data_IF_322231195260
#
_entry.id   IF_322231195260
#
_cell.length_a   1.000
_cell.length_b   1.000
_cell.length_c   1.000
_cell.angle_alpha   90.00
_cell.angle_beta   90.00
_cell.angle_gamma   90.00
#
_symmetry.space_group_name_H-M   'P 1'
#
loop_
_entity.id
_entity.type
_entity.pdbx_description
1 polymer ?
#
# COMPACT_ATOMS: atom_id res chain seq x y z
N UNK A 1 -2.82 -20.25 15.35
CA UNK A 1 -3.75 -20.30 16.41
C UNK A 1 -4.71 -21.15 15.57
N UNK A 2 -5.97 -21.90 16.24
CA UNK A 2 -7.08 -22.30 15.83
C UNK A 2 -8.14 -21.49 15.24
N UNK A 3 -7.91 -21.03 14.24
CA UNK A 3 -9.43 -20.47 13.41
C UNK A 3 -11.02 -21.34 13.52
N UNK A 4 -11.59 -20.50 14.31
CA UNK A 4 -12.97 -22.07 13.78
C UNK A 4 -12.98 -22.26 12.61
N UNK A 5 -13.53 -23.67 12.93
CA UNK A 5 -13.74 -24.64 11.67
C UNK A 5 -15.31 -24.19 10.91
N UNK A 6 -16.11 -23.15 11.93
CA UNK A 6 -17.63 -22.65 12.04
C UNK A 6 -17.81 -21.58 12.48
N UNK A 7 -18.54 -20.31 11.62
CA UNK A 7 -18.71 -19.56 12.36
C UNK A 7 -19.91 -19.08 12.98
N UNK A 8 -20.80 -20.02 12.47
CA UNK A 8 -22.17 -19.95 12.52
C UNK A 8 -22.57 -19.64 14.36
N UNK A 9 -23.38 -18.83 14.44
CA UNK A 9 -23.74 -19.09 15.63
C UNK A 9 -22.44 -18.22 16.60
N UNK A 10 -21.37 -17.68 16.02
CA UNK A 10 -20.22 -17.54 16.95
C UNK A 10 -20.20 -15.69 17.44
N UNK A 11 -20.25 -15.88 18.14
CA UNK A 11 -20.00 -13.82 19.00
C UNK A 11 -18.87 -13.72 18.32
N UNK A 12 -18.54 -12.63 17.65
CA UNK A 12 -17.24 -11.80 16.86
C UNK A 12 -17.34 -10.57 17.37
N UNK A 13 -16.59 -10.00 17.91
CA UNK A 13 -16.52 -8.43 18.08
C UNK A 13 -15.64 -8.01 16.60
N UNK A 14 -16.26 -7.27 15.83
CA UNK A 14 -14.75 -5.83 14.88
C UNK A 14 -15.02 -4.97 15.96
N UNK A 15 -13.76 -4.59 15.89
CA UNK A 15 -12.80 -3.63 16.70
C UNK A 15 -12.41 -2.54 16.00
N UNK A 16 -13.27 -1.53 15.17
CA UNK A 16 -13.48 -0.60 14.16
C UNK A 16 -13.70 -1.01 13.02
N UNK A 17 -15.00 0.48 13.16
CA UNK A 17 -15.53 0.04 11.89
C UNK A 17 -15.40 1.13 10.66
N UNK A 18 -14.14 0.47 9.87
CA UNK A 18 -14.08 1.46 8.67
C UNK A 18 -14.14 0.83 7.48
N UNK A 19 -13.76 0.81 6.29
CA UNK A 19 -13.74 0.35 4.97
C UNK A 19 -13.76 -1.22 5.68
N UNK A 20 -12.65 -1.92 5.62
CA UNK A 20 -12.32 -3.19 6.33
C UNK A 20 -13.30 -4.01 7.18
N UNK A 21 -13.51 -3.22 8.30
CA UNK A 21 -14.19 -3.24 9.75
C UNK A 21 -15.79 -3.72 9.08
N UNK A 22 -16.65 -2.73 8.21
CA UNK A 22 -17.62 -2.99 7.46
C UNK A 22 -17.73 -4.41 6.45
N UNK A 23 -16.97 -4.65 5.71
CA UNK A 23 -16.74 -5.58 5.13
C UNK A 23 -16.51 -6.90 5.85
N UNK A 24 -15.79 -7.06 7.09
CA UNK A 24 -15.95 -8.31 7.81
C UNK A 24 -17.32 -8.42 8.46
N UNK A 25 -17.99 -7.11 8.95
CA UNK A 25 -19.10 -7.37 9.59
C UNK A 25 -20.27 -8.25 8.37
N UNK A 26 -19.85 -7.72 7.31
CA UNK A 26 -20.86 -7.91 6.32
C UNK A 26 -20.76 -9.85 6.09
N UNK A 27 -19.26 -10.34 5.82
CA UNK A 27 -18.58 -11.40 5.65
C UNK A 27 -19.23 -12.24 7.03
N UNK A 28 -19.27 -11.71 7.91
CA UNK A 28 -19.71 -12.45 9.49
C UNK A 28 -21.33 -12.92 9.09
N UNK A 29 -22.03 -11.54 9.17
CA UNK A 29 -23.78 -11.97 8.93
C UNK A 29 -23.58 -12.78 7.73
N UNK A 30 -23.14 -12.81 6.54
CA UNK A 30 -23.37 -14.04 5.74
C UNK A 30 -22.79 -14.91 5.57
N UNK A 31 -21.59 -15.34 7.06
CA UNK A 31 -21.58 -16.92 7.18
C UNK A 31 -22.37 -16.91 8.40
N UNK A 32 -23.30 -16.81 9.03
CA UNK A 32 -24.50 -16.89 10.12
C UNK A 32 -23.70 -16.54 11.58
N UNK A 33 -22.85 -15.70 11.80
CA UNK A 33 -22.43 -15.31 12.79
C UNK A 33 -23.22 -14.57 13.35
N UNK A 34 -22.79 -14.29 14.72
CA UNK A 34 -23.48 -13.08 15.91
C UNK A 34 -22.01 -11.80 16.02
N UNK A 35 -21.83 -10.90 14.82
CA UNK A 35 -21.22 -9.93 15.54
C UNK A 35 -21.90 -8.72 15.97
N UNK A 36 -20.37 -8.19 16.25
CA UNK A 36 -20.87 -7.01 17.12
C UNK A 36 -19.93 -6.12 16.82
N UNK A 37 -20.18 -4.50 16.41
CA UNK A 37 -19.28 -3.61 16.50
C UNK A 37 -18.96 -2.72 17.70
N UNK A 38 -17.57 -2.63 17.50
CA UNK A 38 -17.36 -1.82 18.70
C UNK A 38 -16.23 -0.82 18.01
N UNK A 39 -16.65 0.18 17.86
CA UNK A 39 -16.16 1.39 16.99
C UNK A 39 -16.06 3.41 17.94
N UNK A 40 -15.08 4.09 17.88
CA UNK A 40 -15.28 5.53 18.55
C UNK A 40 -16.42 6.32 18.11
N UNK A 41 -16.45 5.90 16.53
CA UNK A 41 -17.77 6.68 15.71
C UNK A 41 -18.87 6.15 15.70
N UNK A 42 -20.38 5.70 16.01
CA UNK A 42 -21.59 5.47 16.04
C UNK A 42 -21.99 5.66 14.59
N UNK A 43 -21.60 4.23 13.34
CA UNK A 43 -22.44 4.55 12.26
C UNK A 43 -24.25 5.02 12.33
N UNK A 44 -24.47 5.77 11.40
CA UNK A 44 -25.73 6.28 11.47
C UNK A 44 -26.63 5.19 11.44
N UNK A 45 -26.17 3.89 10.25
CA UNK A 45 -26.98 2.77 10.51
C UNK A 45 -26.10 1.77 10.72
N UNK A 46 -26.46 0.90 11.67
CA UNK A 46 -26.15 -0.58 12.16
C UNK A 46 -27.33 -1.72 12.84
N UNK A 47 -26.76 -2.79 11.66
CA UNK A 47 -27.67 -3.76 11.78
C UNK A 47 -27.31 -4.96 12.82
N UNK A 48 -25.94 -4.49 13.57
CA UNK A 48 -25.72 -5.47 14.22
C UNK A 48 -25.22 -4.43 16.09
N UNK A 49 -25.31 -5.52 17.30
CA UNK A 49 -24.88 -4.77 18.24
C UNK A 49 -23.82 -3.70 18.40
N UNK A 50 -23.99 -2.46 18.86
CA UNK A 50 -22.92 -1.24 18.74
C UNK A 50 -22.37 -0.80 20.24
N UNK A 51 -21.32 -1.19 20.28
CA UNK A 51 -20.63 -0.35 21.85
C UNK A 51 -19.26 0.22 21.54
N UNK A 52 -19.43 1.78 21.66
CA UNK A 52 -18.25 2.80 21.83
C UNK A 52 -16.88 1.81 22.54
N UNK A 53 -16.23 2.67 21.79
CA UNK A 53 -14.30 1.73 21.88
C UNK A 53 -13.85 2.20 23.01
N UNK A 54 -14.19 3.48 23.97
CA UNK A 54 -14.40 3.97 25.25
C UNK A 54 -14.66 2.85 26.49
N UNK A 55 -15.99 1.80 26.47
CA UNK A 55 -16.05 1.08 27.36
C UNK A 55 -15.28 0.37 27.64
N UNK A 56 -15.43 0.19 29.06
CA UNK A 56 -14.57 -0.90 29.74
C UNK A 56 -14.53 -1.86 29.08
N UNK A 57 -13.72 -3.12 28.95
CA UNK A 57 -13.43 -3.60 28.20
C UNK A 57 -14.70 -5.47 28.51
N UNK A 58 -14.29 -5.14 30.24
CA UNK A 58 -15.66 -6.41 30.90
C UNK A 58 -16.80 -5.84 30.87
N UNK A 59 -17.27 -5.12 30.18
CA UNK A 59 -18.65 -4.64 30.12
C UNK A 59 -19.07 -5.32 28.42
N UNK A 60 -17.94 -5.73 27.24
CA UNK A 60 -18.12 -6.23 26.84
C UNK A 60 -18.66 -7.32 26.58
N UNK A 61 -19.66 -8.32 26.11
CA UNK A 61 -20.21 -9.87 26.13
C UNK A 61 -19.42 -10.49 25.46
N UNK A 62 -18.97 -11.47 26.40
CA UNK A 62 -18.08 -12.38 26.14
C UNK A 62 -18.01 -13.16 24.38
N UNK A 63 -17.11 -12.97 24.01
CA UNK A 63 -17.06 -12.97 22.50
C UNK A 63 -15.99 -14.34 22.06
N UNK A 64 -15.88 -14.68 20.77
CA UNK A 64 -14.73 -15.84 20.69
C UNK A 64 -14.07 -15.51 20.12
N UNK A 65 -13.84 -14.55 19.32
CA UNK A 65 -13.06 -13.47 18.00
C UNK A 65 -12.84 -12.32 18.33
N UNK A 66 -12.00 -11.48 18.16
CA UNK A 66 -11.58 -10.56 17.53
C UNK A 66 -11.18 -10.09 16.15
N UNK A 67 -12.33 -9.38 15.32
CA UNK A 67 -11.50 -8.83 14.40
C UNK A 67 -11.03 -7.67 14.56
N UNK A 68 -9.56 -7.31 14.34
CA UNK A 68 -9.13 -5.66 13.88
C UNK A 68 -8.90 -5.28 12.92
N UNK A 69 -9.70 -4.07 13.04
CA UNK A 69 -9.30 -2.97 11.66
C UNK A 69 -7.89 -2.47 12.04
N UNK A 70 -7.29 -2.01 11.08
CA UNK A 70 -5.41 -1.49 10.95
C UNK A 70 -5.25 -0.36 11.69
N UNK A 71 -6.63 0.49 11.42
CA UNK A 71 -6.30 1.57 12.14
C UNK A 71 -6.44 1.55 13.95
N UNK A 72 -6.66 0.69 14.19
CA UNK A 72 -6.95 0.24 15.74
C UNK A 72 -5.57 0.42 16.18
N UNK A 73 -5.20 1.09 17.22
CA UNK A 73 -3.56 1.20 18.10
C UNK A 73 -3.71 -0.49 18.66
N UNK A 74 -2.16 -1.00 18.40
CA UNK A 74 -1.93 -1.85 19.44
C UNK A 74 -2.11 -2.22 21.18
N UNK A 75 -2.12 -0.92 21.44
CA UNK A 75 -2.51 -0.84 23.18
C UNK A 75 -3.92 -0.30 23.16
N UNK A 76 -4.92 -0.52 22.12
CA UNK A 76 -6.26 -0.38 22.65
C UNK A 76 -6.79 -1.61 23.94
N UNK A 77 -7.17 -1.11 25.44
CA UNK A 77 -7.77 -1.58 25.90
C UNK A 77 -7.76 -3.18 25.83
N UNK A 78 -9.05 -3.46 24.46
CA UNK A 78 -9.57 -4.51 24.63
C UNK A 78 -8.88 -5.49 24.12
N UNK A 79 -7.73 -4.78 23.30
CA UNK A 79 -7.00 -6.02 22.65
C UNK A 79 -5.96 -6.49 24.07
N UNK A 80 -5.58 -5.94 24.94
CA UNK A 80 -5.13 -6.44 26.13
C UNK A 80 -5.84 -7.50 27.11
N UNK A 81 -7.17 -6.91 26.81
CA UNK A 81 -8.47 -8.23 27.77
C UNK A 81 -8.38 -9.10 26.70
N UNK A 82 -8.49 -8.85 25.46
CA UNK A 82 -8.68 -9.77 24.45
C UNK A 82 -7.14 -11.19 24.73
N UNK A 83 -6.31 -10.97 25.10
CA UNK A 83 -4.93 -11.20 25.12
C UNK A 83 -5.19 -11.72 27.05
N UNK A 84 -5.39 -11.31 27.80
CA UNK A 84 -5.82 -11.88 29.26
C UNK A 84 -7.13 -12.82 28.92
N UNK A 85 -8.08 -13.29 28.10
CA UNK A 85 -8.77 -14.03 27.85
C UNK A 85 -8.46 -15.38 27.07
N UNK A 86 -7.68 -14.77 26.32
CA UNK A 86 -6.91 -15.92 25.24
C UNK A 86 -8.05 -15.86 24.24
N UNK A 87 -8.70 -15.12 23.99
CA UNK A 87 -9.18 -14.48 22.71
C UNK A 87 -8.84 -14.82 21.52
N UNK A 88 -8.78 -14.85 20.44
CA UNK A 88 -7.70 -14.82 19.35
C UNK A 88 -8.24 -13.50 18.87
N UNK A 89 -6.73 -12.85 18.17
CA UNK A 89 -7.34 -11.54 17.52
C UNK A 89 -6.92 -11.73 16.25
N UNK A 90 -7.40 -11.16 15.30
CA UNK A 90 -7.01 -11.43 13.85
C UNK A 90 -7.44 -10.29 13.12
N UNK A 91 -6.86 -9.94 12.03
CA UNK A 91 -6.99 -9.25 10.54
C UNK A 91 -8.68 -9.42 10.17
N UNK A 92 -8.95 -8.58 9.16
CA UNK A 92 -9.71 -8.92 8.41
C UNK A 92 -9.01 -9.65 7.26
N UNK A 93 -7.65 -9.65 6.60
CA UNK A 93 -7.08 -10.44 5.96
C UNK A 93 -6.82 -11.14 6.00
N UNK A 94 -7.00 -11.93 7.10
CA UNK A 94 -6.98 -13.38 7.69
C UNK A 94 -7.90 -14.56 8.17
N UNK A 95 -9.07 -13.22 8.11
CA UNK A 95 -10.48 -13.52 7.86
C UNK A 95 -10.79 -13.83 6.16
N UNK A 96 -10.39 -13.18 5.35
CA UNK A 96 -10.72 -13.40 4.08
C UNK A 96 -9.42 -14.49 3.74
N UNK A 97 -8.12 -14.87 4.27
CA UNK A 97 -7.60 -16.14 3.50
C UNK A 97 -8.25 -17.49 4.57
N UNK A 98 -8.53 -17.16 5.74
CA UNK A 98 -8.92 -18.90 6.08
C UNK A 98 -10.39 -19.38 4.99
N UNK A 99 -10.94 -18.57 4.38
CA UNK A 99 -12.23 -18.81 3.46
C UNK A 99 -11.62 -19.11 2.01
N UNK A 100 -10.87 -18.37 1.41
CA UNK A 100 -10.24 -18.18 0.15
C UNK A 100 -9.78 -19.58 0.12
N UNK A 101 -9.94 -20.19 -1.41
CA UNK A 101 -9.46 -21.55 -1.59
C UNK A 101 -8.36 -21.35 -3.13
N UNK A 102 -7.92 -20.11 -3.54
CA UNK A 102 -7.54 -19.98 -5.40
C UNK A 102 -5.78 -19.33 -4.51
N UNK A 103 -5.40 -19.48 -5.49
CA UNK A 103 -4.16 -18.78 -5.57
C UNK A 103 -3.72 -17.51 -4.73
N UNK A 104 -2.71 -16.79 -4.13
CA UNK A 104 -2.59 -15.65 -4.10
C UNK A 104 -1.20 -14.90 -3.60
N UNK A 105 -1.43 -13.85 -4.39
CA UNK A 105 0.07 -12.80 -4.72
C UNK A 105 -0.33 -11.78 -3.50
N UNK A 106 0.76 -11.64 -2.44
CA UNK A 106 0.64 -10.78 -1.41
C UNK A 106 1.65 -9.31 -1.85
N UNK A 107 1.54 -8.42 -1.58
CA UNK A 107 2.19 -7.13 -2.07
C UNK A 107 2.36 -6.04 -0.83
N UNK A 108 3.54 -6.02 -0.30
CA UNK A 108 3.75 -4.98 0.27
C UNK A 108 5.13 -4.05 0.33
N UNK A 109 5.26 -3.04 0.72
CA UNK A 109 6.49 -1.95 0.55
C UNK A 109 6.33 -0.69 1.22
N UNK A 110 7.08 0.04 1.21
CA UNK A 110 6.91 1.58 1.72
C UNK A 110 6.09 2.26 0.38
N UNK A 111 6.93 1.76 -0.90
CA UNK A 111 6.49 2.67 -2.06
C UNK A 111 6.11 1.85 -2.81
N UNK A 112 5.33 1.81 -4.23
CA UNK A 112 5.44 0.97 -5.52
C UNK A 112 4.21 0.14 -5.11
N UNK A 113 3.85 -0.23 -3.93
CA UNK A 113 2.37 -0.82 -3.83
C UNK A 113 1.66 -1.28 -4.73
N UNK A 114 0.65 -0.02 -4.57
CA UNK A 114 -0.79 -0.48 -5.87
C UNK A 114 -0.35 -0.52 -7.08
N UNK A 115 0.56 0.21 -7.45
CA UNK A 115 1.48 -0.20 -8.92
C UNK A 115 1.54 -1.25 -8.96
N UNK A 116 2.33 -2.11 -8.33
CA UNK A 116 2.67 -3.32 -8.80
C UNK A 116 1.79 -4.26 -8.30
N UNK A 117 0.98 -4.33 -7.26
CA UNK A 117 -0.59 -4.98 -7.37
C UNK A 117 -1.53 -4.60 -8.91
N UNK A 118 -1.44 -3.49 -9.53
CA UNK A 118 -2.41 -3.64 -10.40
C UNK A 118 -1.63 -4.15 -11.77
N UNK A 119 -0.23 -3.62 -11.73
CA UNK A 119 0.50 -4.63 -13.02
C UNK A 119 1.06 -5.74 -12.90
N UNK A 120 0.90 -6.62 -11.72
CA UNK A 120 0.92 -7.92 -11.47
C UNK A 120 -0.62 -8.69 -11.74
N UNK A 121 -1.51 -8.29 -11.90
CA UNK A 121 -3.16 -8.13 -12.07
C UNK A 121 -3.19 -8.06 -13.42
N UNK A 122 -2.92 -7.05 -14.19
CA UNK A 122 -2.40 -7.02 -15.62
C UNK A 122 -1.99 -7.53 -16.58
N UNK A 123 -0.70 -8.19 -15.72
CA UNK A 123 0.24 -8.82 -16.57
C UNK A 123 -0.49 -10.81 -16.52
N UNK A 124 -1.22 -10.47 -15.40
CA UNK A 124 -1.56 -12.12 -15.81
C UNK A 124 -2.94 -12.47 -16.09
N UNK A 125 -3.75 -11.39 -16.21
CA UNK A 125 -5.40 -10.69 -16.66
C UNK A 125 -5.56 -12.56 -18.34
N UNK A 126 -4.79 -12.79 -18.79
CA UNK A 126 -5.17 -14.05 -19.77
C UNK A 126 -4.72 -14.89 -19.24
N UNK A 127 -3.64 -15.15 -18.47
CA UNK A 127 -3.15 -16.86 -17.56
C UNK A 127 -4.34 -16.87 -16.82
N UNK A 128 -5.08 -15.63 -15.94
CA UNK A 128 -5.72 -15.90 -14.54
C UNK A 128 -7.24 -14.45 -15.18
N UNK A 129 -7.98 -15.11 -15.89
CA UNK A 129 -9.04 -14.17 -16.54
C UNK A 129 -10.07 -13.87 -15.19
N UNK A 130 -10.32 -14.63 -14.57
CA UNK A 130 -10.94 -13.83 -13.41
C UNK A 130 -10.20 -13.39 -12.14
N UNK A 131 -9.55 -13.50 -12.38
CA UNK A 131 -8.28 -12.89 -10.84
C UNK A 131 -8.96 -11.45 -10.45
N UNK A 132 -8.74 -11.39 -9.22
CA UNK A 132 -9.09 -10.47 -8.36
C UNK A 132 -7.96 -9.47 -8.16
N UNK A 133 -7.82 -8.77 -7.76
CA UNK A 133 -7.29 -7.41 -6.86
C UNK A 133 -7.84 -6.88 -5.87
N UNK A 134 -7.19 -6.53 -4.60
CA UNK A 134 -7.58 -6.50 -3.51
C UNK A 134 -7.38 -5.64 -2.09
N UNK A 135 -7.80 -5.64 -1.06
CA UNK A 135 -6.54 -5.47 0.16
C UNK A 135 -6.74 -4.11 0.51
N UNK A 136 -5.73 -3.78 0.72
CA UNK A 136 -5.42 -2.33 1.12
C UNK A 136 -5.95 -1.29 0.02
N UNK A 137 -5.93 -2.07 -1.19
CA UNK A 137 -5.97 -1.45 -2.73
C UNK A 137 -7.20 -1.37 -3.17
N UNK A 138 -8.41 -0.56 -3.14
CA UNK A 138 -9.44 -1.15 -3.72
C UNK A 138 -10.73 -1.47 -2.48
N UNK A 139 -10.77 -2.69 -3.25
CA UNK A 139 -11.64 -3.89 -2.38
C UNK A 139 -11.33 -4.73 -1.15
N UNK A 140 -12.23 -4.80 -0.15
CA UNK A 140 -11.75 -5.67 0.76
C UNK A 140 -11.57 -6.85 0.88
N UNK A 141 -10.87 -7.72 1.09
CA UNK A 141 -10.51 -9.19 0.74
C UNK A 141 -12.03 -10.04 0.80
N UNK A 142 -12.31 -9.67 2.32
CA UNK A 142 -13.66 -10.52 2.79
C UNK A 142 -14.77 -10.23 1.89
N UNK A 143 -14.79 -9.04 0.79
CA UNK A 143 -15.85 -8.97 0.24
C UNK A 143 -16.33 -9.63 -1.06
N UNK A 144 -14.57 -10.54 -1.81
CA UNK A 144 -14.42 -11.29 -2.51
C UNK A 144 -13.94 -12.89 -2.22
N UNK A 145 -13.67 -13.15 -1.17
CA UNK A 145 -12.32 -14.64 -0.64
C UNK A 145 -13.58 -15.67 -0.44
N UNK A 146 -15.00 -15.84 -1.05
CA UNK A 146 -15.74 -16.88 -1.42
C UNK A 146 -16.30 -16.55 -2.79
N UNK A 147 -15.61 -16.28 -3.81
CA UNK A 147 -16.16 -16.20 -4.78
C UNK A 147 -15.16 -17.30 -5.80
N UNK A 148 -15.42 -18.03 -6.48
CA UNK A 148 -14.80 -18.84 -7.08
C UNK A 148 -13.57 -18.24 -8.70
N UNK A 149 -12.63 -17.76 -7.69
CA UNK A 149 -11.77 -17.26 -8.46
C UNK A 149 -10.51 -17.48 -8.49
N UNK A 150 -9.45 -17.94 -9.34
CA UNK A 150 -8.23 -18.88 -9.32
C UNK A 150 -7.34 -17.88 -8.78
N UNK A 151 -6.98 -16.54 -8.66
CA UNK A 151 -6.06 -15.60 -8.30
C UNK A 151 -6.91 -14.73 -7.55
N UNK A 152 -6.37 -14.12 -6.01
CA UNK A 152 -6.33 -13.30 -5.77
C UNK A 152 -4.81 -12.29 -5.66
N UNK A 153 -4.58 -10.65 -5.91
CA UNK A 153 -3.54 -9.98 -5.90
C UNK A 153 -3.69 -9.09 -5.19
N UNK A 154 -3.37 -9.17 -3.66
CA UNK A 154 -3.23 -8.42 -2.38
C UNK A 154 -2.34 -7.31 -2.23
N UNK A 155 -2.69 -6.04 -2.19
CA UNK A 155 -1.63 -5.08 -1.59
C UNK A 155 -2.52 -5.33 0.24
N UNK A 156 -1.28 -5.42 0.51
CA UNK A 156 -0.76 -5.44 2.25
C UNK A 156 0.06 -4.29 2.67
N UNK A 157 -0.49 -3.62 3.69
CA UNK A 157 -0.32 -2.73 4.19
C UNK A 157 0.44 -3.45 5.68
N UNK A 158 1.83 -2.60 6.14
CA UNK A 158 2.19 -2.86 7.49
C UNK A 158 1.13 -3.41 8.41
N UNK A 159 0.15 -2.55 8.70
CA UNK A 159 -0.75 -2.36 10.01
C UNK A 159 -1.65 -3.82 9.67
N UNK A 160 -1.92 -4.20 8.47
CA UNK A 160 -2.63 -5.01 8.34
C UNK A 160 -1.30 -6.57 8.59
N UNK A 161 -0.54 -6.33 8.30
CA UNK A 161 0.66 -7.60 8.35
C UNK A 161 0.80 -7.73 9.84
N UNK A 162 1.10 -6.60 10.41
CA UNK A 162 1.60 -7.05 12.00
C UNK A 162 0.62 -7.56 12.62
N UNK A 163 -0.65 -7.20 12.77
CA UNK A 163 -1.64 -8.84 13.50
C UNK A 163 -1.95 -10.31 12.56
N UNK A 164 -1.52 -10.23 11.36
CA UNK A 164 -1.63 -11.39 10.87
C UNK A 164 -0.54 -12.76 10.96
N UNK A 165 -1.40 -13.66 10.89
CA UNK A 165 -0.79 -15.34 10.92
C UNK A 165 -0.24 -15.30 9.65
N UNK A 166 0.66 -16.36 9.45
CA UNK A 166 1.32 -16.44 8.39
C UNK A 166 -0.08 -16.87 6.91
N UNK A 167 -0.02 -15.87 6.18
CA UNK A 167 -0.99 -16.19 5.36
C UNK A 167 -0.84 -16.85 4.28
N UNK A 168 0.13 -17.68 4.09
CA UNK A 168 0.35 -18.95 3.29
C UNK A 168 -0.21 -18.51 1.94
N UNK A 169 0.50 -16.85 1.39
CA UNK A 169 0.58 -17.04 -0.26
C UNK A 169 1.12 -17.88 -0.75
N UNK A 170 0.83 -18.12 -2.47
CA UNK A 170 1.77 -18.46 -3.39
C UNK A 170 3.39 -17.58 -3.18
N UNK A 171 2.89 -16.57 -3.30
CA UNK A 171 4.12 -15.38 -3.85
C UNK A 171 3.99 -14.29 -2.90
N UNK A 172 4.95 -13.82 -2.25
CA UNK A 172 4.72 -12.35 -2.02
C UNK A 172 5.79 -11.62 -2.45
N UNK A 173 6.07 -10.51 -2.49
CA UNK A 173 6.35 -9.09 -2.93
C UNK A 173 6.98 -8.21 -2.20
N UNK A 174 7.81 -7.94 -1.18
CA UNK A 174 8.54 -6.87 -0.31
C UNK A 174 9.22 -6.00 -1.05
N UNK A 175 8.63 -4.64 -1.99
CA UNK A 175 9.37 -4.41 -2.77
C UNK A 175 10.48 -3.56 -2.10
N UNK A 176 10.42 -2.48 -1.03
CA UNK A 176 11.38 -1.40 -0.52
C UNK A 176 10.79 -1.07 1.03
N UNK A 177 11.85 -0.49 1.56
CA UNK A 177 11.46 -0.25 2.81
C UNK A 177 12.24 1.05 3.16
N UNK A 178 11.81 2.01 3.48
CA UNK A 178 11.93 3.86 3.91
C UNK A 178 11.32 3.82 5.07
N UNK A 179 11.73 5.50 5.20
CA UNK A 179 10.52 5.91 6.73
C UNK A 179 9.30 5.94 6.65
N UNK A 180 8.70 5.46 7.14
CA UNK A 180 7.00 5.77 6.75
C UNK A 180 6.58 4.73 8.67
N UNK A 181 5.60 5.66 9.24
CA UNK A 181 4.71 5.12 10.02
C UNK A 181 5.58 4.66 11.52
N UNK A 182 6.48 5.92 11.77
CA UNK A 182 7.08 5.09 12.83
C UNK A 182 6.93 5.86 14.10
N UNK A 183 5.65 6.54 13.72
CA UNK A 183 4.37 6.69 14.88
C UNK A 183 4.23 5.39 15.99
N UNK A 184 3.71 4.60 14.74
CA UNK A 184 2.79 3.22 15.16
C UNK A 184 4.24 2.16 15.55
N UNK A 185 5.16 1.74 14.81
CA UNK A 185 6.02 1.12 14.80
C UNK A 185 7.45 1.51 15.84
N UNK A 186 7.41 2.80 15.77
CA UNK A 186 8.28 3.03 16.77
C UNK A 186 9.57 3.10 16.37
N UNK A 187 10.44 1.64 15.56
CA UNK A 187 11.79 1.92 15.05
C UNK A 187 11.74 1.37 13.61
N UNK A 188 12.75 1.85 12.74
CA UNK A 188 12.61 0.87 11.63
C UNK A 188 12.72 -0.55 11.28
N UNK A 189 13.36 -1.17 12.30
CA UNK A 189 13.08 -2.56 12.18
C UNK A 189 12.43 -3.09 12.75
N UNK A 190 11.17 -2.51 13.89
CA UNK A 190 9.94 -3.44 13.76
C UNK A 190 8.91 -2.88 12.64
N UNK A 191 9.16 -1.81 11.89
CA UNK A 191 8.46 -1.87 10.27
C UNK A 191 8.61 -2.82 9.78
N UNK A 192 9.94 -3.04 9.32
CA UNK A 192 10.49 -4.35 8.42
C UNK A 192 9.95 -5.77 9.12
N UNK A 193 10.13 -5.84 10.06
CA UNK A 193 9.41 -7.28 11.19
C UNK A 193 8.10 -7.02 10.52
N UNK A 194 7.41 -5.88 10.82
CA UNK A 194 5.68 -5.96 10.55
C UNK A 194 5.76 -6.25 9.07
N UNK A 195 6.37 -6.09 8.33
CA UNK A 195 5.91 -5.81 6.38
C UNK A 195 6.64 -7.76 6.22
N UNK A 196 8.09 -7.65 6.47
CA UNK A 196 8.84 -9.10 6.92
C UNK A 196 7.33 -10.52 6.70
N UNK A 197 6.09 -10.63 7.75
CA UNK A 197 5.40 -10.91 8.12
C UNK A 197 4.57 -11.37 7.24
N UNK A 198 4.50 -10.88 5.63
CA UNK A 198 3.89 -11.32 3.98
C UNK A 198 4.65 -12.55 3.64
N UNK A 199 5.74 -13.12 4.39
CA UNK A 199 6.26 -14.29 3.99
C UNK A 199 6.12 -15.07 4.90
N UNK A 200 5.70 -16.40 4.32
CA UNK A 200 5.98 -17.84 5.05
C UNK A 200 7.59 -18.06 5.09
N UNK A 201 8.64 -17.50 5.85
CA UNK A 201 10.03 -17.92 5.68
C UNK A 201 10.30 -19.48 5.83
N UNK A 202 9.57 -20.40 6.78
CA UNK A 202 9.67 -21.30 6.78
C UNK A 202 9.03 -22.62 5.48
N UNK A 203 8.41 -22.15 4.43
CA UNK A 203 7.59 -22.63 3.61
C UNK A 203 8.30 -22.87 2.52
N UNK A 204 8.90 -23.97 1.96
CA UNK A 204 9.91 -24.12 0.74
C UNK A 204 8.98 -23.79 -0.60
N UNK A 205 7.65 -24.06 -0.23
CA UNK A 205 6.21 -24.15 -1.73
C UNK A 205 6.65 -22.69 -2.04
N UNK A 206 6.22 -22.02 -1.07
CA UNK A 206 6.38 -20.08 -0.83
C UNK A 206 7.41 -19.62 -1.35
N UNK A 207 7.23 -18.49 -2.41
CA UNK A 207 8.44 -17.66 -3.06
C UNK A 207 8.13 -16.02 -2.87
N UNK A 208 8.80 -15.66 -2.35
CA UNK A 208 9.27 -14.40 -1.45
C UNK A 208 10.65 -13.85 -2.67
N UNK A 209 9.80 -12.50 -3.11
CA UNK A 209 10.71 -11.65 -4.66
C UNK A 209 11.10 -9.99 -3.07
N UNK A 210 11.84 -9.54 -3.55
CA UNK A 210 12.70 -8.69 -3.00
C UNK A 210 13.53 -7.64 -3.97
N UNK A 211 13.65 -6.39 -3.07
CA UNK A 211 14.78 -5.61 -3.83
C UNK A 211 16.36 -6.41 -3.27
N UNK A 212 17.28 -6.48 -4.18
CA UNK A 212 18.22 -6.07 -3.70
C UNK A 212 18.74 -6.05 -2.08
N UNK A 213 18.55 -4.82 -1.55
CA UNK A 213 18.62 -4.18 -0.33
C UNK A 213 17.99 -5.51 0.67
N UNK A 214 16.37 -5.68 0.24
CA UNK A 214 16.03 -6.20 1.62
C UNK A 214 16.35 -7.65 1.20
N UNK A 215 17.16 -8.21 0.21
CA UNK A 215 17.84 -9.57 -0.02
C UNK A 215 18.74 -9.52 1.21
N UNK A 216 19.69 -8.39 0.79
CA UNK A 216 21.08 -8.19 1.94
C UNK A 216 20.64 -8.60 3.11
N UNK A 217 19.78 -8.05 3.72
CA UNK A 217 19.35 -7.82 4.66
C UNK A 217 18.61 -9.02 5.26
N UNK A 218 17.75 -9.84 4.44
CA UNK A 218 17.59 -11.13 5.13
C UNK A 218 18.59 -11.81 5.22
N UNK A 219 19.58 -12.05 4.43
CA UNK A 219 20.75 -13.03 4.29
C UNK A 219 21.67 -13.05 5.74
N UNK A 220 21.12 -11.83 6.27
CA UNK A 220 22.67 -11.43 7.12
C UNK A 220 22.07 -11.34 8.38
N UNK A 221 20.52 -12.10 8.60
CA UNK A 221 19.85 -11.54 10.03
C UNK A 221 19.17 -12.42 10.28
N UNK A 222 18.05 -13.47 9.21
CA UNK A 222 16.79 -14.42 9.22
C UNK A 222 17.20 -15.45 8.32
N UNK A 223 16.49 -16.43 9.45
CA UNK A 223 16.96 -17.92 8.75
C UNK A 223 15.63 -18.07 7.94
N UNK A 224 15.43 -18.78 6.33
CA UNK A 224 14.47 -18.72 5.61
C UNK A 224 14.82 -20.21 5.11
N UNK A 225 13.61 -20.92 4.26
CA UNK A 225 13.61 -22.38 3.32
C UNK A 225 12.73 -21.33 2.79
N UNK A 226 11.72 -20.77 2.47
CA UNK A 226 11.25 -20.02 1.17
C UNK A 226 12.64 -20.01 -0.18
N UNK A 227 11.48 -20.60 -1.06
CA UNK A 227 12.74 -19.76 -2.29
C UNK A 227 12.36 -18.30 -2.57
N UNK A 228 13.69 -17.56 -1.97
CA UNK A 228 13.97 -16.32 -2.02
C UNK A 228 14.65 -15.53 -3.80
N UNK A 229 13.78 -14.79 -4.13
CA UNK A 229 13.91 -13.84 -5.38
C UNK A 229 14.67 -13.04 -5.05
N UNK A 230 15.32 -11.93 -5.76
CA UNK A 230 15.52 -10.63 -5.89
C UNK A 230 15.59 -9.95 -6.81
N UNK A 231 14.78 -8.83 -7.18
CA UNK A 231 14.84 -7.58 -8.76
C UNK A 231 16.00 -6.62 -8.21
N UNK A 232 17.05 -5.98 -9.06
CA UNK A 232 17.62 -4.49 -9.33
C UNK A 232 18.28 -4.85 -10.13
N UNK A 233 20.03 -4.00 -9.63
CA UNK A 233 20.36 -3.59 -10.71
C UNK A 233 21.85 -4.24 -10.72
N UNK A 234 21.78 -5.70 -10.15
CA UNK A 234 23.33 -5.97 -10.35
C UNK A 234 22.75 -7.59 -11.04
N UNK A 235 24.16 -7.90 -11.57
CA UNK A 235 23.39 -9.08 -12.51
C UNK A 235 23.15 -10.25 -12.39
N UNK A 236 23.32 -10.42 -10.42
CA UNK A 236 22.79 -11.81 -9.55
C UNK A 236 21.63 -11.55 -9.34
N UNK A 237 20.92 -10.39 -9.80
CA UNK A 237 19.18 -10.55 -9.67
C UNK A 237 18.95 -11.34 -10.09
N UNK A 238 17.74 -12.23 -9.74
CA UNK A 238 16.94 -13.18 -10.66
C UNK A 238 15.88 -12.35 -11.69
N UNK A 239 15.68 -11.20 -11.52
CA UNK A 239 15.61 -10.05 -12.40
C UNK A 239 16.30 -9.18 -12.46
N UNK A 240 17.31 -9.17 -13.72
CA UNK A 240 18.12 -7.98 -13.47
C UNK A 240 17.58 -6.45 -14.22
N UNK A 241 17.65 -5.91 -13.96
CA UNK A 241 17.54 -4.20 -15.17
C UNK A 241 19.06 -4.30 -15.04
N UNK A 242 19.05 -3.88 -16.51
CA UNK A 242 20.04 -3.27 -17.07
C UNK A 242 19.60 -2.18 -17.16
N UNK A 243 20.48 -0.75 -16.71
CA UNK A 243 20.19 0.75 -17.31
C UNK A 243 20.25 0.64 -18.57
N UNK A 244 21.56 0.58 -19.39
CA UNK A 244 21.95 0.63 -20.65
C UNK A 244 20.94 0.01 -21.77
N UNK A 245 19.88 -0.81 -21.03
CA UNK A 245 18.99 -1.53 -21.97
C UNK A 245 17.39 -1.31 -21.51
N UNK A 246 16.71 -1.58 -22.56
CA UNK A 246 15.36 -1.39 -22.67
C UNK A 246 15.05 -3.34 -22.11
N UNK A 247 15.23 -3.89 -21.69
CA UNK A 247 14.89 -5.30 -21.20
C UNK A 247 15.13 -5.55 -19.87
N UNK A 248 14.29 -6.49 -19.01
CA UNK A 248 14.41 -6.81 -17.73
C UNK A 248 14.53 -8.10 -18.51
N UNK A 249 15.83 -8.92 -17.79
CA UNK A 249 16.46 -10.31 -17.37
C UNK A 249 16.00 -11.02 -16.82
N UNK A 250 15.17 -11.90 -16.75
CA UNK A 250 14.81 -13.23 -15.82
C UNK A 250 15.72 -14.13 -15.72
N UNK A 251 16.13 -15.25 -14.93
CA UNK A 251 16.35 -16.43 -14.82
C UNK A 251 15.99 -17.31 -15.87
N UNK A 252 14.64 -16.82 -16.47
CA UNK A 252 13.87 -18.21 -17.40
C UNK A 252 13.81 -17.17 -19.10
N UNK A 253 13.61 -15.77 -18.80
CA UNK A 253 13.23 -15.17 -19.84
C UNK A 253 13.81 -14.15 -19.99
N UNK A 254 13.82 -13.17 -21.65
CA UNK A 254 14.13 -12.30 -21.29
C UNK A 254 12.94 -11.30 -21.87
N UNK A 255 12.49 -9.91 -21.40
CA UNK A 255 11.72 -8.88 -22.03
C UNK A 255 11.74 -7.63 -22.43
N UNK A 256 11.29 -7.56 -23.39
CA UNK A 256 11.54 -6.05 -23.91
C UNK A 256 10.15 -5.23 -23.14
N UNK A 257 10.78 -3.96 -22.32
CA UNK A 257 10.40 -3.14 -22.13
C UNK A 257 10.48 -1.95 -22.45
N UNK A 258 10.45 -1.80 -23.75
CA UNK A 258 11.26 -0.44 -25.01
C UNK A 258 10.11 0.26 -24.76
N UNK A 259 8.56 -0.18 -24.86
CA UNK A 259 7.55 0.38 -24.67
C UNK A 259 6.56 0.44 -23.60
N UNK A 260 7.75 -0.06 -22.38
CA UNK A 260 6.55 0.15 -21.10
C UNK A 260 6.34 1.67 -21.15
N UNK A 261 5.30 2.37 -20.81
CA UNK A 261 4.52 3.06 -20.58
C UNK A 261 5.50 4.60 -19.40
N UNK A 262 5.25 3.76 -17.93
CA UNK A 262 5.46 4.02 -16.83
C UNK A 262 7.51 5.06 -17.14
N UNK A 263 6.90 5.72 -17.24
CA UNK A 263 8.55 6.58 -16.76
C UNK A 263 9.33 6.02 -15.41
N UNK A 264 10.75 6.82 -15.44
CA UNK A 264 11.54 6.14 -14.64
C UNK A 264 12.15 4.96 -13.43
N UNK A 265 13.39 4.62 -13.33
CA UNK A 265 13.96 3.90 -12.37
C UNK A 265 12.85 2.91 -11.57
N UNK A 266 12.36 3.27 -10.65
CA UNK A 266 11.62 3.14 -9.20
C UNK A 266 10.01 2.41 -10.39
N UNK A 267 9.45 2.59 -11.73
CA UNK A 267 8.32 2.15 -12.25
C UNK A 267 9.27 0.70 -13.04
N UNK A 268 9.88 1.07 -13.57
CA UNK A 268 11.08 -0.15 -13.83
C UNK A 268 11.39 -1.46 -12.75
N UNK A 269 11.84 -0.83 -11.35
CA UNK A 269 11.78 -1.52 -10.34
C UNK A 269 10.59 -2.83 -10.02
N UNK A 270 9.46 -2.09 -10.07
CA UNK A 270 8.11 -2.45 -10.00
C UNK A 270 7.50 -3.35 -11.16
N UNK A 271 8.21 -3.26 -12.23
CA UNK A 271 7.82 -3.95 -13.35
C UNK A 271 8.70 -5.17 -13.31
N UNK A 272 10.16 -5.33 -12.85
CA UNK A 272 11.03 -6.36 -13.00
C UNK A 272 10.26 -7.60 -11.43
N UNK A 273 9.76 -6.65 -10.30
CA UNK A 273 8.83 -7.38 -9.33
C UNK A 273 7.97 -7.99 -9.84
N UNK A 274 6.99 -7.81 -10.56
CA UNK A 274 5.93 -7.90 -11.25
C UNK A 274 5.85 -8.90 -12.33
N UNK A 275 6.81 -8.65 -13.11
CA UNK A 275 7.58 -10.19 -14.19
C UNK A 275 7.29 -11.26 -12.77
N UNK A 276 8.48 -11.02 -12.04
CA UNK A 276 8.87 -12.56 -11.27
C UNK A 276 7.68 -13.10 -10.71
N UNK A 277 6.53 -12.18 -10.02
CA UNK A 277 5.59 -12.47 -9.50
C UNK A 277 4.65 -13.42 -10.58
N UNK A 278 4.54 -12.72 -11.71
CA UNK A 278 3.57 -13.68 -12.94
C UNK A 278 4.57 -14.45 -13.38
N UNK A 279 5.75 -14.81 -13.27
CA UNK A 279 6.18 -16.17 -13.75
C UNK A 279 6.16 -17.11 -12.76
N UNK A 280 6.12 -16.86 -11.52
CA UNK A 280 6.46 -17.63 -10.51
C UNK A 280 4.95 -18.20 -10.18
N UNK A 281 3.95 -17.89 -10.37
CA UNK A 281 2.72 -18.20 -10.23
C UNK A 281 2.16 -18.57 -11.23
N UNK A 282 3.01 -18.73 -12.17
CA UNK A 282 2.29 -19.45 -13.45
C UNK A 282 2.08 -19.02 -14.61
N UNK A 283 2.22 -17.93 -15.01
CA UNK A 283 2.16 -16.86 -16.02
C UNK A 283 2.66 -17.22 -17.05
N UNK A 284 2.55 -17.09 -18.52
CA UNK A 284 3.18 -17.16 -19.37
C UNK A 284 3.80 -16.77 -20.16
N UNK A 285 5.40 -16.62 -20.78
CA UNK A 285 5.97 -15.25 -20.80
C UNK A 285 5.69 -14.29 -22.12
N UNK A 286 5.14 -15.07 -22.83
CA UNK A 286 4.31 -14.43 -24.33
C UNK A 286 3.31 -13.69 -23.99
N UNK A 287 2.33 -14.04 -22.75
CA UNK A 287 1.15 -13.47 -22.61
C UNK A 287 1.65 -12.10 -21.15
N UNK A 288 2.74 -12.21 -20.60
CA UNK A 288 3.53 -10.91 -20.18
C UNK A 288 4.35 -10.21 -21.12
N UNK A 289 5.02 -10.61 -21.68
CA UNK A 289 5.53 -9.57 -22.85
C UNK A 289 4.14 -8.45 -23.41
N UNK A 290 3.43 -9.25 -23.89
CA UNK A 290 1.88 -8.69 -24.92
C UNK A 290 1.57 -7.11 -23.91
N UNK A 291 1.70 -7.77 -22.31
CA UNK A 291 0.78 -7.13 -21.28
C UNK A 291 1.65 -5.65 -21.45
N UNK A 292 2.84 -5.60 -21.29
CA UNK A 292 3.54 -4.78 -20.65
C UNK A 292 3.72 -3.51 -21.45
N UNK A 293 3.21 -3.18 -22.77
CA UNK A 293 3.12 -2.17 -23.56
C UNK A 293 1.63 -1.32 -22.90
N UNK A 294 0.81 -2.39 -22.46
CA UNK A 294 -0.43 -1.89 -22.73
C UNK A 294 -0.37 -1.33 -21.16
N UNK A 295 0.10 -1.37 -20.35
CA UNK A 295 -0.15 -1.16 -19.16
C UNK A 295 -0.06 0.79 -19.09
N UNK A 296 -0.82 1.32 -18.23
CA UNK A 296 -1.03 2.95 -18.75
C UNK A 296 -0.67 3.49 -16.76
N UNK A 297 -0.65 2.80 -16.01
CA UNK A 297 -0.96 3.04 -14.44
C UNK A 297 -1.98 3.39 -13.81
N UNK A 298 -1.80 3.59 -12.81
CA UNK A 298 -3.48 3.58 -11.99
C UNK A 298 -4.25 4.79 -12.17
N UNK A 299 -5.40 4.67 -12.34
CA UNK A 299 -6.06 6.44 -12.15
C UNK A 299 -5.19 7.39 -10.56
N UNK A 300 -5.16 8.15 -10.43
CA UNK A 300 -4.63 9.29 -9.69
C UNK A 300 -3.38 8.74 -8.91
N UNK A 301 -2.44 8.39 -10.02
CA UNK A 301 -1.07 8.45 -9.88
C UNK A 301 -0.05 9.16 -11.05
N UNK A 302 0.44 10.27 -10.98
CA UNK A 302 0.89 10.81 -12.14
C UNK A 302 -0.14 10.90 -12.90
N UNK A 303 -1.85 11.13 -13.09
CA UNK A 303 -2.74 10.97 -13.84
C UNK A 303 -2.75 12.47 -14.84
N UNK A 304 -2.64 12.98 -15.55
CA UNK A 304 -3.46 14.43 -15.94
C UNK A 304 -4.65 14.14 -15.92
N UNK A 305 -4.91 15.04 -15.00
CA UNK A 305 -6.41 15.61 -14.41
C UNK A 305 -7.37 16.40 -15.52
N UNK A 306 -7.06 17.05 -15.94
CA UNK A 306 -7.26 17.88 -17.15
C UNK A 306 -6.48 19.19 -17.39
N UNK A 307 -6.93 19.98 -18.38
CA UNK A 307 -6.03 21.27 -18.62
C UNK A 307 -7.00 22.46 -18.69
N UNK A 308 -6.62 23.29 -17.97
CA UNK A 308 -7.56 24.59 -18.13
C UNK A 308 -6.73 26.03 -18.81
N UNK A 309 -6.57 26.89 -19.23
CA UNK A 309 -6.17 28.18 -18.89
C UNK A 309 -4.57 28.01 -19.15
N UNK A 310 -4.33 26.71 -20.20
CA UNK A 310 -2.70 26.61 -20.23
C UNK A 310 -2.65 25.62 -18.94
N UNK A 311 -3.10 25.50 -18.27
CA UNK A 311 -2.54 24.93 -16.64
C UNK A 311 -2.66 23.27 -16.89
N UNK A 312 -1.98 22.30 -16.92
CA UNK A 312 -2.33 21.08 -16.80
C UNK A 312 -2.42 20.48 -15.61
N UNK A 313 -3.61 20.38 -14.95
CA UNK A 313 -3.51 19.44 -13.82
C UNK A 313 -2.94 18.24 -13.91
N UNK A 314 -2.49 17.89 -12.86
CA UNK A 314 -1.55 16.31 -12.49
C UNK A 314 -2.25 15.69 -10.83
N UNK A 315 -3.27 15.21 -11.03
CA UNK A 315 -3.56 14.17 -9.86
C UNK A 315 -2.19 13.24 -9.44
N UNK A 316 -1.47 13.59 -8.28
CA UNK A 316 -0.67 12.23 -7.50
C UNK A 316 -1.28 12.02 -6.15
N UNK A 317 -2.79 12.49 -6.04
CA UNK A 317 -3.37 12.31 -4.51
C UNK A 317 -2.50 10.90 -3.82
N UNK A 318 -2.48 9.99 -4.78
CA UNK A 318 -1.76 8.52 -3.68
C UNK A 318 -0.25 8.52 -3.22
N UNK A 319 0.35 9.77 -3.20
CA UNK A 319 1.88 10.14 -2.51
C UNK A 319 1.40 10.45 -1.28
N UNK A 320 1.12 9.74 -0.23
CA UNK A 320 0.70 10.05 1.19
C UNK A 320 1.82 10.25 1.87
N UNK A 321 2.88 10.24 1.79
CA UNK A 321 4.12 10.41 2.18
C UNK A 321 5.37 11.14 1.38
N UNK A 322 6.32 11.90 2.24
CA UNK A 322 7.10 12.22 1.36
C UNK A 322 8.26 11.90 0.31
N UNK A 323 8.19 10.73 0.86
CA UNK A 323 9.10 9.95 0.03
C UNK A 323 8.75 9.37 -1.51
N UNK A 324 7.13 8.97 -1.17
CA UNK A 324 6.42 8.81 -2.57
C UNK A 324 6.25 10.25 -3.33
N UNK A 325 5.79 11.39 -3.10
CA UNK A 325 5.88 12.45 -4.18
C UNK A 325 7.28 12.57 -4.47
N UNK A 326 8.75 12.35 -3.72
CA UNK A 326 9.77 12.61 -4.37
C UNK A 326 10.00 12.26 -5.27
N UNK A 327 9.84 10.58 -5.50
CA UNK A 327 10.01 9.47 -5.98
C UNK A 327 9.73 9.81 -8.12
N UNK A 328 8.23 10.16 -7.28
CA UNK A 328 7.69 10.22 -8.48
C UNK A 328 8.17 11.93 -9.24
N UNK A 329 8.99 12.80 -8.64
CA UNK A 329 8.92 13.88 -8.83
C UNK A 329 10.51 13.94 -9.33
N UNK A 330 11.26 12.69 -9.17
CA UNK A 330 12.64 12.40 -9.40
C UNK A 330 12.80 13.15 -10.88
N UNK A 331 11.85 12.67 -11.80
CA UNK A 331 12.92 12.56 -13.30
C UNK A 331 11.56 14.38 -13.92
N UNK A 332 11.01 14.96 -13.46
CA UNK A 332 10.21 15.69 -13.06
C UNK A 332 11.54 17.06 -14.22
N UNK A 333 11.20 17.47 -15.42
CA UNK A 333 11.71 18.30 -16.35
C UNK A 333 11.19 20.18 -16.04
N UNK A 334 10.05 20.29 -15.53
CA UNK A 334 9.58 21.77 -15.99
C UNK A 334 9.74 22.24 -14.13
N UNK A 335 10.55 21.94 -13.11
CA UNK A 335 10.21 22.29 -11.93
C UNK A 335 9.81 23.55 -12.08
N UNK A 336 10.82 24.61 -12.76
CA UNK A 336 10.52 25.97 -12.11
C UNK A 336 8.92 26.76 -13.24
N UNK A 337 8.15 25.29 -13.78
CA UNK A 337 7.09 25.96 -13.81
C UNK A 337 5.95 24.86 -13.39
N UNK A 338 6.05 24.23 -12.46
CA UNK A 338 5.54 23.96 -11.69
C UNK A 338 5.55 24.41 -10.22
N UNK A 339 4.01 24.37 -10.13
CA UNK A 339 3.09 24.25 -8.64
C UNK A 339 3.28 23.52 -8.06
N UNK A 340 3.34 23.35 -6.75
CA UNK A 340 3.74 22.03 -6.23
C UNK A 340 2.55 22.31 -5.09
N UNK A 341 1.19 21.63 -4.92
CA UNK A 341 0.54 21.44 -3.63
C UNK A 341 0.38 20.30 -2.82
N UNK A 342 0.60 20.67 -1.43
CA UNK A 342 1.39 20.32 -0.29
C UNK A 342 0.26 20.12 1.02
N UNK A 343 0.10 19.29 1.39
CA UNK A 343 -1.15 19.39 2.90
C UNK A 343 -1.58 17.91 3.12
N UNK A 344 -2.03 18.44 4.45
CA UNK A 344 -2.95 16.99 5.40
C UNK A 344 -2.12 16.94 6.28
N UNK A 345 -2.25 15.86 6.95
CA UNK A 345 -1.51 15.64 8.73
C UNK A 345 0.02 15.05 7.84
N UNK A 346 0.98 16.11 8.85
CA UNK A 346 2.37 15.45 9.00
C UNK A 346 2.57 14.31 9.31
N UNK A 347 3.66 13.47 9.09
CA UNK A 347 4.18 12.37 9.50
C UNK A 347 5.43 12.84 9.71
N UNK A 348 5.86 11.81 11.05
CA UNK A 348 7.51 11.74 11.27
C UNK A 348 8.47 11.93 10.01
N UNK A 349 8.79 12.46 9.31
CA UNK A 349 9.74 12.28 7.82
C UNK A 349 11.05 13.12 7.90
N UNK A 350 11.88 12.90 7.82
CA UNK A 350 13.16 14.02 7.15
C UNK A 350 12.50 15.04 6.43
N UNK A 351 12.86 16.26 6.51
CA UNK A 351 12.41 16.88 5.30
C UNK A 351 13.28 17.48 4.64
N UNK A 352 14.81 17.45 4.80
CA UNK A 352 16.13 17.60 4.11
C UNK A 352 15.60 16.96 2.66
N UNK A 353 15.30 16.22 2.31
CA UNK A 353 14.87 15.52 0.45
C UNK A 353 14.17 16.44 0.50
N UNK A 354 13.36 17.31 0.85
CA UNK A 354 11.91 18.23 0.57
C UNK A 354 12.67 19.49 0.18
N UNK A 355 13.62 20.06 0.67
CA UNK A 355 14.36 21.13 0.73
C UNK A 355 15.07 20.50 -0.40
N UNK A 356 15.77 20.02 -0.11
CA UNK A 356 17.11 19.90 -1.61
C UNK A 356 16.06 19.86 -2.97
N UNK A 357 14.75 19.06 -2.85
CA UNK A 357 13.98 19.50 -4.35
C UNK A 357 13.58 20.62 -4.01
N UNK A 358 13.48 21.59 -3.47
CA UNK A 358 12.82 22.76 -3.54
C UNK A 358 13.85 23.76 -4.25
N UNK A 359 14.89 23.39 -3.96
CA UNK A 359 16.18 24.46 -4.10
C UNK A 359 16.59 24.51 -5.59
N UNK A 360 16.38 23.11 -6.39
CA UNK A 360 16.41 23.04 -7.68
C UNK A 360 15.63 24.22 -8.62
N UNK A 361 14.74 24.68 -7.62
CA UNK A 361 13.93 26.24 -8.33
C UNK A 361 12.69 26.00 -9.00
N UNK A 362 11.77 24.98 -7.84
CA UNK A 362 10.47 24.66 -7.89
C UNK A 362 9.51 26.57 -8.52
N UNK A 363 8.90 26.25 -9.45
CA UNK A 363 7.76 27.61 -9.88
C UNK A 363 7.12 27.79 -8.57
N UNK A 364 6.36 27.06 -7.60
CA UNK A 364 5.78 27.32 -6.38
C UNK A 364 5.24 26.22 -5.60
N UNK A 365 4.99 26.42 -4.40
CA UNK A 365 4.58 25.42 -3.28
C UNK A 365 2.79 26.25 -2.88
N UNK A 366 2.03 25.46 -3.05
CA UNK A 366 1.00 25.91 -2.22
C UNK A 366 0.47 24.80 -0.87
N UNK A 367 0.94 26.01 0.00
CA UNK A 367 0.83 24.26 1.96
C UNK A 367 -0.49 24.65 2.34
N UNK A 368 -1.29 23.48 2.50
CA UNK A 368 -2.45 23.38 3.34
C UNK A 368 -2.53 22.39 4.36
N UNK A 369 -3.44 22.74 5.37
CA UNK A 369 -4.05 21.51 6.61
C UNK A 369 -2.94 21.46 7.68
N UNK A 370 -3.35 20.35 8.89
CA UNK A 370 -1.88 20.25 9.61
C UNK A 370 -0.58 20.19 9.44
N UNK A 371 -0.34 19.99 8.02
CA UNK A 371 1.11 20.12 7.75
C UNK A 371 1.97 21.64 7.92
N UNK A 372 0.66 22.83 7.51
CA UNK A 372 0.73 24.41 7.40
C UNK A 372 1.63 24.06 8.91
N UNK A 373 1.04 23.89 9.56
CA UNK A 373 2.01 24.51 10.73
C UNK A 373 3.16 23.60 11.33
N UNK A 374 3.58 22.54 10.83
CA UNK A 374 4.89 21.98 11.00
C UNK A 374 6.01 22.54 9.18
N UNK A 375 5.64 23.22 8.87
CA UNK A 375 6.49 23.08 7.33
C UNK A 375 6.65 24.41 7.13
N UNK A 376 5.61 24.96 7.17
CA UNK A 376 5.51 27.12 6.83
C UNK A 376 7.06 27.32 6.80
N UNK A 377 7.71 27.73 8.17
CA UNK A 377 8.89 28.03 8.14
C UNK A 377 10.08 27.46 7.64
N UNK A 378 9.88 26.23 7.44
CA UNK A 378 11.03 25.61 6.65
C UNK A 378 11.31 25.96 5.21
N UNK A 379 10.16 26.30 4.93
CA UNK A 379 9.33 26.06 3.26
C UNK A 379 9.95 27.36 2.74
N UNK A 380 9.58 28.18 3.60
CA UNK A 380 9.38 29.58 3.42
C UNK A 380 11.00 30.04 3.32
N UNK A 381 11.85 29.68 4.43
CA UNK A 381 13.31 30.00 4.22
C UNK A 381 14.27 29.67 2.94
N UNK A 382 13.35 28.33 2.22
CA UNK A 382 13.81 28.05 0.86
C UNK A 382 13.25 28.74 -0.11
N UNK A 383 12.26 29.36 -0.15
CA UNK A 383 11.62 29.47 -1.65
C UNK A 383 10.95 31.10 -1.52
N UNK A 384 11.11 31.26 -0.15
CA UNK A 384 10.47 32.49 -0.07
C UNK A 384 9.02 33.03 -0.50
N UNK A 385 8.80 34.18 -1.12
CA UNK A 385 7.33 34.60 -1.50
C UNK A 385 6.58 33.46 -2.88
N UNK A 386 7.71 32.41 -3.00
CA UNK A 386 7.19 31.19 -3.82
C UNK A 386 6.09 30.38 -3.03
N UNK A 387 5.94 30.85 -1.72
CA UNK A 387 5.42 29.71 -0.91
C UNK A 387 3.69 30.56 -0.85
N UNK A 388 2.85 29.74 -1.32
CA UNK A 388 1.27 30.10 -0.27
C UNK A 388 0.82 29.27 0.21
N UNK A 389 0.16 29.61 1.64
CA UNK A 389 -0.32 29.49 2.25
C UNK A 389 -1.80 29.06 2.42
N UNK A 390 -3.10 28.10 2.34
CA UNK A 390 -4.69 28.10 2.81
C UNK A 390 -4.90 26.98 3.57
N UNK A 391 -6.07 27.67 4.20
CA UNK A 391 -7.00 26.55 4.76
C UNK A 391 -7.17 24.82 4.36
N UNK A 392 -7.52 24.86 3.42
CA UNK A 392 -8.11 23.85 2.55
C UNK A 392 -7.67 23.91 0.90
N UNK A 393 -7.77 22.37 0.35
CA UNK A 393 -7.33 22.21 -0.66
C UNK A 393 -8.45 23.03 -1.95
N UNK A 394 -9.08 23.39 -1.52
CA UNK A 394 -10.48 24.16 -2.40
C UNK A 394 -10.07 25.46 -2.16
N UNK A 395 -9.98 26.15 -1.61
CA UNK A 395 -9.09 27.62 -1.31
C UNK A 395 -7.92 27.28 -2.42
N UNK A 396 -7.21 26.12 -2.76
CA UNK A 396 -6.02 26.17 -3.63
C UNK A 396 -5.75 26.23 -5.02
N UNK A 397 -7.50 26.10 -5.24
CA UNK A 397 -8.08 26.17 -6.68
C UNK A 397 -8.63 27.77 -7.07
N UNK A 398 -8.90 28.58 -5.58
CA UNK A 398 -9.60 30.28 -5.68
C UNK A 398 -7.73 31.15 -5.99
N UNK A 399 -6.95 30.49 -5.48
CA UNK A 399 -5.68 31.37 -6.35
C UNK A 399 -5.30 31.08 -7.59
N UNK A 400 -5.80 29.47 -8.33
CA UNK A 400 -5.42 29.93 -10.00
C UNK A 400 -6.68 30.75 -10.43
N UNK A 401 -7.89 30.36 -9.75
CA UNK A 401 -8.85 31.49 -10.41
C UNK A 401 -8.84 33.15 -10.74
N UNK A 402 -8.21 33.55 -9.55
CA UNK A 402 -7.67 34.93 -9.22
C UNK A 402 -6.81 35.70 -10.03
N UNK A 403 -5.81 34.74 -11.20
CA UNK A 403 -5.00 34.96 -12.01
C UNK A 403 -3.09 35.39 -11.51
N UNK A 404 -3.10 34.79 -10.30
CA UNK A 404 -1.75 34.51 -9.77
C UNK A 404 -1.15 34.11 -11.27
N UNK A 405 -0.64 34.56 -12.22
CA UNK A 405 -0.05 34.09 -13.43
C UNK A 405 1.35 33.36 -12.65
N UNK A 406 1.84 32.74 -12.82
CA UNK A 406 3.14 32.36 -12.59
C UNK A 406 4.26 33.04 -13.50
N UNK A 407 5.55 33.83 -13.01
CA UNK A 407 5.73 34.72 -13.98
C UNK A 407 6.38 33.64 -15.52
N UNK A 408 5.74 34.41 -16.70
CA UNK A 408 6.12 33.78 -18.05
C UNK A 408 7.79 33.85 -17.79
N UNK A 409 8.35 32.60 -18.21
CA UNK A 409 9.77 32.86 -18.81
C UNK A 409 9.81 33.96 -20.11
N UNK A 410 10.34 35.04 -19.86
CA UNK A 410 10.70 35.71 -21.19
C UNK A 410 12.23 35.38 -21.69
#
# INVERSE_FOLDING_TARGET
MKFPESLKGLKILVLGGGISGNSALNFLISEKAQPILCDQNQPERTVVPFFPDNIPPQSLPEVSLVIKSPGILPTHPILSYAADKKIPVVSEIDLGRYFFKGKIIGITGTDGKSTTTSLIAHLLKESFPDLKEGGNLGIPFTSFCKESISLAVLELSSYQLEDSSPLHLDVSVFLNLASDHLERHKTMENYFQAKLKIADLSNSNHTLIVSEKIKERILNSISYQCKLLSFGKTSDSNAFLDENSLKIKTSKFVYDISKFYLPGTHNRENLAASILAAEEIGGKPESIQTRIPLFRGLPHRFQIAGEKLGISFINDSKSTNLHSMLAGMATWKNIDQTCLILGGRPKQEDLKPLYNFLIRGIGCVVLFGEARVAWESGIKNIIGEKLYCVENLNDTFEIFKKGIYFPSPV
#
